data_IF_437828607560
#
_entry.id   IF_437828607560
#
_cell.length_a   1.000
_cell.length_b   1.000
_cell.length_c   1.000
_cell.angle_alpha   90.00
_cell.angle_beta   90.00
_cell.angle_gamma   90.00
#
_symmetry.space_group_name_H-M   'P 1'
#
loop_
_entity.id
_entity.type
_entity.pdbx_description
1 polymer ?
#
# COMPACT_ATOMS: atom_id res chain seq x y z
N UNK A 1 1.07 -0.50 44.34
CA UNK A 1 0.50 -1.36 43.13
C UNK A 1 0.46 -0.04 41.62
N UNK A 2 1.53 0.32 41.25
CA UNK A 2 1.21 1.36 40.03
C UNK A 2 1.30 0.43 38.73
N UNK A 3 0.08 0.51 38.17
CA UNK A 3 0.09 -0.42 37.06
C UNK A 3 0.64 0.89 35.95
N UNK A 4 2.00 0.56 34.99
CA UNK A 4 2.61 1.12 34.55
C UNK A 4 1.92 0.69 32.63
N UNK A 5 0.64 1.57 32.58
CA UNK A 5 0.10 1.86 31.46
C UNK A 5 1.13 1.91 30.11
N UNK A 6 2.20 1.21 29.98
CA UNK A 6 2.23 1.36 28.38
C UNK A 6 2.10 1.24 26.92
N UNK A 7 1.03 2.58 26.82
CA UNK A 7 0.31 2.53 25.40
C UNK A 7 1.38 2.31 24.55
N UNK A 8 1.27 0.93 24.79
CA UNK A 8 1.84 -0.07 23.41
C UNK A 8 0.76 0.53 22.11
N UNK A 9 1.47 1.30 20.79
CA UNK A 9 0.58 1.57 20.25
C UNK A 9 0.73 0.06 19.20
N UNK A 10 -0.40 -1.14 19.80
CA UNK A 10 -0.61 -2.28 18.87
C UNK A 10 -0.78 -2.07 17.31
N UNK A 11 0.49 -2.35 16.82
CA UNK A 11 0.68 -2.15 15.44
C UNK A 11 -0.03 -2.99 14.75
N UNK A 12 -1.26 -3.43 15.11
CA UNK A 12 -2.30 -4.27 14.31
C UNK A 12 -3.10 -3.66 13.12
N UNK A 13 -2.63 -3.49 12.19
CA UNK A 13 -3.12 -3.19 11.32
C UNK A 13 -2.62 -3.12 10.33
N UNK A 14 -1.98 -4.19 9.14
CA UNK A 14 -2.77 -4.40 7.98
C UNK A 14 -2.50 -6.20 7.91
N UNK A 15 -3.60 -6.90 8.23
CA UNK A 15 -3.54 -8.35 8.38
C UNK A 15 -4.11 -8.84 6.79
N UNK A 16 -4.53 -7.61 6.23
CA UNK A 16 -6.06 -7.80 5.26
C UNK A 16 -5.62 -7.23 3.97
N UNK A 17 -4.06 -6.23 3.38
CA UNK A 17 -3.90 -5.89 2.31
C UNK A 17 -4.65 -6.54 1.46
N UNK A 18 -5.59 -5.83 0.61
CA UNK A 18 -6.20 -6.43 -0.69
C UNK A 18 -5.22 -6.13 -2.14
N UNK A 19 -4.80 -7.18 -2.47
CA UNK A 19 -3.65 -7.23 -4.08
C UNK A 19 -4.32 -7.45 -5.00
N UNK A 20 -3.76 -6.91 -6.44
CA UNK A 20 -4.13 -7.53 -7.37
C UNK A 20 -2.83 -7.36 -8.24
N UNK A 21 -2.95 -8.12 -9.27
CA UNK A 21 -1.96 -8.10 -10.06
C UNK A 21 -2.63 -7.31 -11.30
N UNK A 22 -1.10 -6.10 -11.89
CA UNK A 22 -1.20 -5.37 -12.73
C UNK A 22 -0.74 -5.86 -13.71
N UNK A 23 -1.13 -5.65 -15.33
CA UNK A 23 -1.44 -5.75 -16.35
C UNK A 23 0.74 -6.11 -17.05
N UNK A 24 1.07 -6.80 -17.76
CA UNK A 24 1.88 -6.64 -18.25
C UNK A 24 2.90 -5.51 -18.66
N UNK A 25 2.17 -4.75 -19.16
CA UNK A 25 2.58 -3.34 -19.17
C UNK A 25 2.68 -2.05 -18.01
N UNK A 26 2.93 -2.52 -17.22
CA UNK A 26 2.88 -1.66 -16.09
C UNK A 26 3.96 -1.13 -15.70
N UNK A 27 5.03 -0.91 -16.75
CA UNK A 27 6.50 -0.17 -16.30
C UNK A 27 7.06 -0.83 -14.98
N UNK A 28 7.64 -2.49 -14.70
CA UNK A 28 8.11 -3.38 -13.88
C UNK A 28 6.89 -2.78 -12.36
N UNK A 29 5.92 -2.58 -12.33
CA UNK A 29 5.01 -2.38 -11.37
C UNK A 29 4.33 -4.33 -11.83
N UNK A 30 4.21 -4.80 -10.25
CA UNK A 30 3.62 -5.99 -10.37
C UNK A 30 2.40 -5.85 -9.89
N UNK A 31 1.57 -5.37 -9.12
CA UNK A 31 1.07 -5.15 -8.31
C UNK A 31 0.53 -4.04 -7.73
N UNK A 32 -0.89 -3.44 -7.40
CA UNK A 32 -1.64 -2.46 -6.48
C UNK A 32 -2.10 -2.99 -5.27
N UNK A 33 -1.81 -2.42 -4.41
CA UNK A 33 -2.81 -2.83 -2.84
C UNK A 33 -3.05 -1.82 -2.31
N UNK A 34 -4.05 -2.18 -1.46
CA UNK A 34 -5.18 -1.27 -0.39
C UNK A 34 -5.49 -2.12 0.53
N UNK A 35 -5.38 -1.15 2.14
CA UNK A 35 -5.89 -1.32 3.19
C UNK A 35 -7.96 -1.17 2.81
N UNK A 36 -8.41 -1.83 2.64
CA UNK A 36 -10.16 -1.40 2.61
C UNK A 36 -10.62 -1.90 3.79
N UNK A 37 -9.92 -2.36 5.36
CA UNK A 37 -10.47 -2.15 6.87
C UNK A 37 -10.65 -0.57 7.39
N UNK A 38 -9.93 0.29 6.85
CA UNK A 38 -10.01 1.65 7.13
C UNK A 38 -10.96 2.50 6.42
N UNK A 39 -11.46 3.87 6.77
CA UNK A 39 -11.95 4.95 5.99
C UNK A 39 -11.36 5.70 5.24
N UNK A 40 -9.86 5.47 5.27
CA UNK A 40 -8.37 5.89 4.64
C UNK A 40 -7.36 5.48 4.80
N UNK A 41 -7.09 5.33 3.31
CA UNK A 41 -5.86 4.24 3.55
C UNK A 41 -4.46 5.01 2.36
N UNK A 42 -4.02 4.52 2.56
CA UNK A 42 -2.60 4.85 1.07
C UNK A 42 -2.93 3.48 0.22
N UNK A 43 -2.08 3.72 -0.78
CA UNK A 43 -2.27 3.04 -2.14
C UNK A 43 -0.77 2.49 -2.26
N UNK A 44 -0.49 1.23 -2.26
CA UNK A 44 0.08 0.03 -2.44
C UNK A 44 0.86 -0.23 -3.55
N UNK A 45 2.05 0.04 -3.83
CA UNK A 45 2.41 -0.97 -5.46
C UNK A 45 3.28 -1.80 -4.92
N UNK A 46 3.69 -2.46 -5.67
CA UNK A 46 4.56 -3.55 -5.76
C UNK A 46 5.38 -3.27 -7.33
N UNK A 47 6.59 -3.23 -6.87
CA UNK A 47 7.50 -2.92 -7.94
C UNK A 47 8.83 -3.50 -8.11
N UNK A 48 9.65 -3.74 -9.09
CA UNK A 48 10.39 -4.83 -9.41
C UNK A 48 11.73 -3.13 -8.81
N UNK A 49 12.61 -3.41 -7.84
CA UNK A 49 13.68 -2.90 -7.91
C UNK A 49 15.15 -2.83 -8.68
N UNK A 50 15.65 -2.07 -8.98
CA UNK A 50 17.12 -1.99 -10.14
C UNK A 50 18.11 -2.84 -9.56
N UNK A 51 17.77 -4.24 -8.57
CA UNK A 51 18.35 -5.05 -8.05
C UNK A 51 17.90 -6.71 -7.99
N UNK A 52 16.55 -6.27 -9.46
CA UNK A 52 15.63 -7.50 -9.60
C UNK A 52 14.74 -8.23 -8.23
N UNK A 53 15.46 -7.05 -7.01
CA UNK A 53 14.21 -7.35 -6.05
C UNK A 53 12.94 -6.89 -5.94
N UNK A 54 11.80 -7.40 -5.41
CA UNK A 54 10.44 -7.04 -5.11
C UNK A 54 10.59 -6.16 -4.06
N UNK A 55 10.11 -5.12 -4.70
CA UNK A 55 9.86 -3.67 -3.28
C UNK A 55 8.43 -3.38 -2.96
N UNK A 56 8.29 -3.08 -1.90
CA UNK A 56 6.54 -2.25 -1.61
C UNK A 56 6.92 -0.70 -2.30
N UNK A 57 6.16 0.01 -2.42
CA UNK A 57 6.05 1.82 -2.48
C UNK A 57 4.64 1.92 -2.22
N UNK A 58 4.73 2.99 -1.09
CA UNK A 58 3.18 3.69 -1.08
C UNK A 58 3.19 5.00 -1.49
N UNK A 59 1.62 4.89 -1.52
CA UNK A 59 1.37 6.66 -1.91
C UNK A 59 1.69 7.74 -1.14
N UNK A 60 2.09 9.05 -1.50
CA UNK A 60 2.32 10.22 -0.94
C UNK A 60 0.55 10.35 -0.41
N UNK A 61 0.06 10.69 -0.94
CA UNK A 61 -1.45 10.74 -0.74
C UNK A 61 -1.90 9.79 0.30
N UNK A 62 -2.95 10.07 0.77
CA UNK A 62 -3.95 8.83 2.13
C UNK A 62 -5.44 9.35 1.14
N UNK A 63 -5.78 8.10 0.81
CA UNK A 63 -6.99 8.50 -0.12
C UNK A 63 -8.14 7.63 0.67
N UNK A 64 -9.62 8.39 0.62
CA UNK A 64 -10.75 7.83 0.99
C UNK A 64 -11.18 6.51 0.38
N UNK A 65 -11.64 5.13 1.36
CA UNK A 65 -11.84 4.05 0.65
C UNK A 65 -12.07 4.21 -0.32
N UNK A 66 -13.41 4.52 -0.69
CA UNK A 66 -14.18 4.56 -2.04
C UNK A 66 -13.11 5.18 -3.34
N UNK A 67 -12.39 5.88 -3.02
CA UNK A 67 -11.22 6.38 -3.89
C UNK A 67 -10.40 5.49 -4.34
N UNK A 68 -10.00 4.88 -3.41
CA UNK A 68 -8.41 3.74 -3.24
C UNK A 68 -9.22 2.38 -3.75
N UNK A 69 -10.42 1.76 -3.52
CA UNK A 69 -11.10 1.31 -4.36
C UNK A 69 -11.06 1.12 -5.76
N UNK A 70 -11.60 2.69 -6.03
CA UNK A 70 -11.92 2.67 -7.60
C UNK A 70 -10.54 2.61 -8.16
N UNK A 71 -9.42 3.03 -7.57
CA UNK A 71 -8.10 3.10 -8.52
C UNK A 71 -7.70 1.67 -8.44
N UNK A 72 -7.80 1.01 -7.07
CA UNK A 72 -7.75 -0.45 -7.01
C UNK A 72 -8.10 -1.67 -8.12
N UNK A 73 -9.56 -1.40 -7.96
CA UNK A 73 -9.98 -2.16 -9.63
C UNK A 73 -9.69 -1.60 -10.72
N UNK A 74 -9.59 -0.60 -10.79
CA UNK A 74 -8.90 -0.17 -12.41
C UNK A 74 -7.90 -0.32 -12.85
N UNK A 75 -7.07 -0.15 -11.53
CA UNK A 75 -5.85 -0.54 -11.87
C UNK A 75 -4.49 0.01 -12.17
N UNK A 76 -5.30 1.98 -12.00
CA UNK A 76 -4.77 2.91 -12.00
C UNK A 76 -3.85 3.74 -11.69
N UNK A 77 -2.84 2.88 -11.07
CA UNK A 77 -1.81 2.79 -10.51
C UNK A 77 -0.70 4.39 -11.43
N UNK A 78 -0.65 4.34 -12.56
CA UNK A 78 -0.34 5.57 -13.02
C UNK A 78 -0.21 6.99 -12.58
N UNK A 79 -2.23 6.88 -12.13
CA UNK A 79 -3.19 8.16 -11.26
C UNK A 79 -2.40 8.61 -10.35
N UNK A 80 -2.75 7.67 -9.36
CA UNK A 80 -2.22 7.44 -7.65
C UNK A 80 -0.78 7.98 -7.59
N UNK A 81 0.05 7.78 -8.66
CA UNK A 81 1.64 7.75 -8.27
C UNK A 81 2.48 8.95 -9.17
N UNK A 82 1.59 9.54 -10.08
CA UNK A 82 1.65 10.70 -10.80
C UNK A 82 2.00 12.20 -9.56
N UNK A 83 1.20 11.72 -8.25
CA UNK A 83 2.03 12.56 -7.59
C UNK A 83 3.45 12.12 -6.48
N UNK A 84 4.18 11.43 -7.02
CA UNK A 84 5.59 10.63 -6.51
C UNK A 84 5.00 9.21 -5.58
N UNK A 85 6.34 8.79 -5.38
CA UNK A 85 6.02 7.04 -4.39
C UNK A 85 7.09 7.43 -3.64
N UNK A 86 7.23 6.54 -2.31
CA UNK A 86 8.25 6.29 -1.64
C UNK A 86 8.09 5.17 -0.61
N UNK A 87 9.21 4.41 -1.02
CA UNK A 87 9.93 3.40 -0.50
C UNK A 87 8.69 2.98 0.74
N UNK A 88 8.03 1.53 1.31
CA UNK A 88 7.25 1.38 1.84
C UNK A 88 8.32 1.43 3.26
N UNK A 89 7.90 1.24 4.49
CA UNK A 89 8.83 1.04 5.65
C UNK A 89 8.04 -0.39 6.03
N UNK A 90 6.91 -0.89 5.32
CA UNK A 90 6.04 -1.88 5.45
C UNK A 90 6.37 -2.70 4.39
N UNK A 91 6.71 -4.14 4.61
CA UNK A 91 6.95 -4.72 3.43
C UNK A 91 6.40 -6.56 3.68
N UNK A 92 6.27 -6.78 4.88
CA UNK A 92 5.17 -8.08 5.08
C UNK A 92 4.09 -7.65 5.26
N UNK A 93 3.43 -7.41 3.71
CA UNK A 93 2.32 -7.37 3.47
C UNK A 93 1.57 -8.46 2.98
N UNK A 94 1.99 -9.86 2.73
CA UNK A 94 1.84 -11.10 1.70
C UNK A 94 2.30 -12.14 3.24
#
# INVERSE_FOLDING_TARGET
>A
MKLNTTKRFDTKEVKNMKTKVLSSNSRNMLAIGINDDTDSTKIYLKGQAKDGSAQWYESKGIFTKSTALKYFYAGQYSVVFAQGITKSGNTDWI
#
